data_IF_479892879139
#
_entry.id   IF_479892879139
#
_cell.length_a   1.000
_cell.length_b   1.000
_cell.length_c   1.000
_cell.angle_alpha   90.00
_cell.angle_beta   90.00
_cell.angle_gamma   90.00
#
_symmetry.space_group_name_H-M   'P 1'
#
loop_
_entity.id
_entity.type
_entity.pdbx_description
1 polymer ?
#
# COMPACT_ATOMS: atom_id res chain seq x y z
N UNK A 1 -17.44 19.69 -27.43
CA UNK A 1 -17.55 19.18 -26.15
C UNK A 1 -17.03 19.11 -25.58
N UNK A 2 -16.13 20.46 -24.32
CA UNK A 2 -15.40 19.61 -23.35
C UNK A 2 -15.46 18.84 -22.60
N UNK A 3 -15.08 17.61 -21.82
CA UNK A 3 -15.24 16.40 -21.61
C UNK A 3 -15.13 17.03 -19.84
N UNK A 4 -16.31 16.48 -19.17
CA UNK A 4 -15.75 16.84 -17.55
C UNK A 4 -14.75 16.05 -17.14
N UNK A 5 -13.75 16.37 -15.93
CA UNK A 5 -12.92 16.36 -15.68
C UNK A 5 -13.18 14.99 -14.41
N UNK A 6 -14.36 15.02 -14.75
CA UNK A 6 -14.51 13.11 -14.04
C UNK A 6 -14.04 12.28 -15.50
N UNK A 7 -14.49 12.47 -16.41
CA UNK A 7 -14.75 11.61 -17.58
C UNK A 7 -12.79 11.68 -17.85
N UNK A 8 -12.17 12.98 -18.08
CA UNK A 8 -10.81 12.81 -18.36
C UNK A 8 -10.44 12.11 -17.34
N UNK A 9 -10.60 11.86 -15.44
CA UNK A 9 -9.87 11.35 -14.76
C UNK A 9 -10.17 9.70 -14.83
N UNK A 10 -11.29 9.32 -15.14
CA UNK A 10 -11.84 8.17 -15.26
C UNK A 10 -11.36 7.52 -16.93
N UNK A 11 -10.22 7.99 -17.36
CA UNK A 11 -9.46 7.31 -18.76
C UNK A 11 -7.93 7.70 -18.37
N UNK A 12 -7.53 8.65 -17.70
CA UNK A 12 -6.61 8.86 -17.11
C UNK A 12 -5.45 7.48 -16.42
N UNK A 13 -4.99 7.26 -16.93
CA UNK A 13 -3.72 5.62 -16.03
C UNK A 13 -3.40 6.14 -15.31
N UNK A 14 -2.76 7.65 -15.19
CA UNK A 14 -1.59 8.10 -14.00
C UNK A 14 -2.53 8.93 -12.89
N UNK A 15 -4.16 8.50 -12.91
CA UNK A 15 -4.95 9.07 -12.13
C UNK A 15 -4.18 9.19 -10.63
N UNK A 16 -4.04 10.57 -10.04
CA UNK A 16 -3.89 10.98 -8.79
C UNK A 16 -5.02 10.03 -7.72
N UNK A 17 -5.20 9.82 -6.67
CA UNK A 17 -6.47 9.01 -6.18
C UNK A 17 -6.76 10.08 -5.44
N UNK A 18 -6.36 11.19 -5.38
CA UNK A 18 -6.75 12.48 -4.70
C UNK A 18 -7.21 13.82 -5.16
N UNK A 19 -7.15 13.22 -6.72
CA UNK A 19 -7.28 13.94 -7.67
C UNK A 19 -8.39 15.14 -7.43
N UNK A 20 -9.51 14.99 -6.74
CA UNK A 20 -10.63 15.67 -6.38
C UNK A 20 -9.74 16.83 -5.41
N UNK A 21 -9.46 16.55 -4.42
CA UNK A 21 -9.20 17.33 -3.06
C UNK A 21 -7.98 17.99 -4.14
N UNK A 22 -6.65 17.38 -5.18
CA UNK A 22 -5.97 18.27 -5.01
C UNK A 22 -6.48 19.30 -6.24
N UNK A 23 -7.83 18.89 -6.73
CA UNK A 23 -8.35 19.47 -7.57
C UNK A 23 -8.83 21.06 -7.06
N UNK A 24 -9.27 20.75 -5.77
CA UNK A 24 -9.83 22.00 -4.98
C UNK A 24 -8.46 22.65 -4.33
N UNK A 25 -7.43 22.52 -4.10
CA UNK A 25 -6.26 23.15 -3.69
C UNK A 25 -5.93 24.16 -4.90
N UNK A 26 -5.75 23.54 -5.71
CA UNK A 26 -5.45 23.99 -6.61
C UNK A 26 -6.50 24.85 -7.48
N UNK A 27 -7.73 25.02 -7.16
CA UNK A 27 -9.03 26.46 -7.15
C UNK A 27 -8.61 27.37 -6.08
N UNK A 28 -7.92 26.88 -5.32
CA UNK A 28 -7.89 27.56 -3.82
C UNK A 28 -7.04 28.78 -4.12
N UNK A 29 -5.80 28.22 -4.45
CA UNK A 29 -4.61 28.58 -5.26
C UNK A 29 -4.35 29.66 -6.11
N UNK A 30 -5.19 29.36 -7.13
CA UNK A 30 -5.57 30.14 -8.15
C UNK A 30 -6.55 31.22 -7.76
N UNK A 31 -7.24 31.35 -7.15
CA UNK A 31 -8.49 32.40 -6.40
C UNK A 31 -9.67 31.71 -7.48
N UNK A 32 -9.91 30.80 -8.12
CA UNK A 32 -10.60 30.80 -8.91
C UNK A 32 -12.10 29.40 -8.12
N UNK A 33 -13.38 29.59 -8.72
CA UNK A 33 -14.32 29.23 -8.25
C UNK A 33 -14.43 27.69 -9.80
N UNK A 34 -15.00 26.86 -8.35
CA UNK A 34 -14.84 25.09 -9.41
C UNK A 34 -16.45 25.65 -10.51
N UNK A 35 -16.23 24.65 -11.59
CA UNK A 35 -17.46 25.21 -12.65
C UNK A 35 -18.28 23.78 -12.17
N UNK A 36 -19.36 23.65 -11.68
CA UNK A 36 -20.17 22.56 -11.24
C UNK A 36 -20.55 21.25 -12.59
N UNK A 37 -20.71 22.21 -13.98
CA UNK A 37 -20.51 20.70 -15.03
C UNK A 37 -18.96 20.54 -15.18
N UNK A 38 -17.73 20.92 -15.00
CA UNK A 38 -16.66 20.62 -15.34
C UNK A 38 -15.53 19.80 -14.36
N UNK A 39 -15.76 20.62 -12.70
CA UNK A 39 -15.60 19.78 -12.06
C UNK A 39 -16.20 18.81 -11.07
N UNK A 40 -17.49 18.46 -11.07
CA UNK A 40 -18.48 18.00 -10.21
C UNK A 40 -19.03 18.86 -9.52
N UNK A 41 -20.25 17.94 -8.60
CA UNK A 41 -21.09 18.52 -7.47
C UNK A 41 -20.13 18.65 -6.23
N UNK A 42 -19.42 17.58 -6.07
CA UNK A 42 -18.33 17.14 -5.06
C UNK A 42 -16.95 17.98 -5.01
N UNK A 43 -16.72 18.33 -5.77
CA UNK A 43 -15.48 19.38 -5.70
C UNK A 43 -16.03 20.93 -5.74
N UNK A 44 -17.48 21.07 -5.99
CA UNK A 44 -17.59 22.47 -5.42
C UNK A 44 -18.17 22.06 -4.03
N UNK A 45 -18.73 21.39 -3.35
CA UNK A 45 -19.11 21.32 -2.16
C UNK A 45 -17.91 21.29 -1.22
N UNK A 46 -16.92 20.74 -1.60
CA UNK A 46 -15.61 21.15 -0.76
C UNK A 46 -15.12 21.95 -0.99
N UNK A 47 -14.73 22.37 -1.53
CA UNK A 47 -14.20 23.97 -2.44
C UNK A 47 -15.24 24.71 -1.17
N UNK A 48 -16.15 25.05 -1.37
CA UNK A 48 -16.71 25.46 -0.73
C UNK A 48 -16.77 25.40 0.83
N UNK A 49 -16.66 24.29 1.42
CA UNK A 49 -16.20 23.96 2.91
C UNK A 49 -14.66 24.38 3.21
N UNK A 50 -13.52 24.12 2.45
CA UNK A 50 -12.43 24.62 2.83
C UNK A 50 -12.50 25.91 2.69
N UNK A 51 -12.89 26.62 2.07
CA UNK A 51 -13.36 27.96 1.50
C UNK A 51 -13.42 28.58 3.30
N UNK A 52 -14.65 28.14 3.80
CA UNK A 52 -15.32 28.54 4.60
C UNK A 52 -14.34 27.85 6.34
N UNK A 53 -13.60 26.96 5.99
CA UNK A 53 -12.31 25.96 7.37
C UNK A 53 -11.91 27.49 7.14
N UNK A 54 -11.11 27.80 6.33
CA UNK A 54 -10.13 28.52 6.14
C UNK A 54 -9.99 29.78 6.19
N UNK A 55 -11.74 30.64 7.19
CA UNK A 55 -11.95 31.75 7.16
C UNK A 55 -12.38 31.67 8.87
N UNK A 56 -12.61 30.70 9.70
CA UNK A 56 -12.61 29.89 10.93
C UNK A 56 -11.78 31.24 11.59
N UNK A 57 -12.56 32.07 12.76
CA UNK A 57 -11.92 32.96 13.44
C UNK A 57 -12.59 32.39 14.47
N UNK A 58 -11.98 31.53 15.75
CA UNK A 58 -12.39 31.36 17.30
C UNK A 58 -13.06 30.05 16.80
N UNK A 59 -13.85 29.49 18.05
CA UNK A 59 -14.59 28.49 18.65
C UNK A 59 -15.90 28.59 18.53
N UNK A 60 -16.48 29.16 18.49
CA UNK A 60 -17.85 29.16 17.53
C UNK A 60 -18.25 29.10 16.78
N UNK A 61 -17.19 29.77 15.48
CA UNK A 61 -17.40 29.38 14.26
C UNK A 61 -17.05 28.35 13.82
N UNK A 62 -16.00 27.45 14.53
CA UNK A 62 -15.92 26.01 14.53
C UNK A 62 -16.81 25.18 14.93
N UNK A 63 -17.43 25.41 15.47
CA UNK A 63 -18.63 24.44 16.51
C UNK A 63 -19.75 24.30 15.68
N UNK A 64 -19.96 25.37 14.63
CA UNK A 64 -21.03 25.48 14.00
C UNK A 64 -20.70 24.86 12.58
N UNK A 65 -19.37 25.08 12.27
CA UNK A 65 -18.73 24.10 10.70
C UNK A 65 -19.09 22.58 10.87
N UNK A 66 -18.32 22.20 12.48
CA UNK A 66 -18.44 21.05 12.95
C UNK A 66 -20.30 20.41 13.06
N UNK A 67 -21.35 20.97 13.40
CA UNK A 67 -22.78 21.48 13.76
C UNK A 67 -22.83 20.91 12.50
N UNK A 68 -22.62 21.41 11.36
CA UNK A 68 -23.32 21.89 10.06
C UNK A 68 -22.74 20.43 9.15
N UNK A 69 -21.49 20.19 9.22
CA UNK A 69 -20.67 18.78 8.26
C UNK A 69 -19.74 18.10 9.10
N UNK A 70 -20.50 17.51 9.72
CA UNK A 70 -19.30 16.70 10.87
C UNK A 70 -18.72 16.13 9.81
N UNK A 71 -19.05 14.66 9.23
CA UNK A 71 -18.11 13.88 8.41
C UNK A 71 -17.02 14.83 7.56
N UNK A 72 -17.82 15.88 6.60
CA UNK A 72 -16.65 16.60 5.87
C UNK A 72 -14.86 17.32 6.59
N UNK A 73 -15.68 17.31 7.50
CA UNK A 73 -14.65 18.31 8.73
C UNK A 73 -13.91 17.09 9.30
N UNK A 74 -14.22 16.07 9.86
CA UNK A 74 -13.29 14.65 10.37
C UNK A 74 -12.34 14.77 8.99
N UNK A 75 -12.85 14.13 7.73
CA UNK A 75 -12.09 13.77 6.59
C UNK A 75 -11.10 14.97 6.40
N UNK A 76 -11.61 15.86 6.36
CA UNK A 76 -10.90 17.18 6.18
C UNK A 76 -9.63 17.25 7.05
N UNK A 77 -9.52 17.16 8.57
CA UNK A 77 -8.83 16.66 9.68
C UNK A 77 -8.00 16.01 9.56
N UNK A 78 -8.76 14.53 9.14
CA UNK A 78 -7.95 13.58 9.14
C UNK A 78 -6.92 13.46 7.82
N UNK A 79 -7.27 14.23 6.87
CA UNK A 79 -6.26 14.33 5.78
C UNK A 79 -5.19 15.10 6.10
N UNK A 80 -5.44 16.10 6.84
CA UNK A 80 -4.23 17.46 7.41
C UNK A 80 -3.43 16.73 8.29
N UNK A 81 -3.71 15.86 9.11
CA UNK A 81 -2.82 15.66 10.19
C UNK A 81 -0.95 15.25 9.96
N UNK A 82 -0.47 15.80 10.14
CA UNK A 82 1.40 15.14 10.24
C UNK A 82 1.47 13.61 10.21
N UNK A 83 0.93 13.08 11.25
CA UNK A 83 0.52 11.92 11.83
C UNK A 83 -0.87 11.19 10.66
N UNK A 84 -0.11 10.51 9.79
CA UNK A 84 -0.46 9.77 8.89
C UNK A 84 -0.38 8.22 8.56
N UNK A 85 -0.49 7.49 9.76
CA UNK A 85 -0.47 6.20 10.13
C UNK A 85 -2.24 6.02 10.46
N UNK A 86 -3.29 6.57 10.61
CA UNK A 86 -4.78 6.05 10.72
C UNK A 86 -5.05 6.38 9.27
N UNK A 87 -4.39 7.31 8.22
CA UNK A 87 -4.87 7.68 6.74
C UNK A 87 -4.40 6.79 6.18
N UNK A 88 -2.92 6.32 6.60
CA UNK A 88 -2.25 5.15 5.75
C UNK A 88 -3.44 3.72 5.91
N UNK A 89 -3.72 3.49 7.17
CA UNK A 89 -4.84 2.44 7.48
C UNK A 89 -6.09 2.32 6.82
N UNK A 90 -6.72 3.35 6.80
CA UNK A 90 -8.00 3.38 6.11
C UNK A 90 -7.52 3.59 4.44
N UNK A 91 -6.60 4.13 4.12
CA UNK A 91 -6.35 3.16 2.44
C UNK A 91 -5.85 2.31 2.42
N UNK A 92 -5.10 1.80 2.77
CA UNK A 92 -5.14 0.49 2.93
C UNK A 92 -6.30 -0.59 3.24
N UNK A 93 -7.55 -0.01 3.84
CA UNK A 93 -8.54 -0.89 4.19
C UNK A 93 -9.40 -0.45 2.97
N UNK A 94 -9.27 0.89 2.29
CA UNK A 94 -10.15 1.04 0.63
C UNK A 94 -9.82 -0.09 -0.59
N UNK A 95 -8.33 -0.04 -0.05
CA UNK A 95 -7.64 -1.46 -1.32
C UNK A 95 -8.48 -2.96 -0.68
N UNK A 96 -8.93 -3.18 0.04
CA UNK A 96 -10.08 -4.56 0.20
C UNK A 96 -11.13 -4.14 -0.53
N UNK A 97 -11.78 -5.54 -0.64
CA UNK A 97 -13.04 -5.86 -0.92
C UNK A 97 -14.15 -5.18 0.19
N UNK A 98 -13.90 -4.95 1.22
CA UNK A 98 -14.44 -4.84 2.06
C UNK A 98 -15.96 -3.13 1.77
N UNK A 99 -16.56 -4.11 2.03
CA UNK A 99 -17.79 -2.59 2.30
C UNK A 99 -17.40 -1.20 2.41
N UNK A 100 -17.52 -0.18 2.50
CA UNK A 100 -17.57 1.08 2.97
C UNK A 100 -18.20 1.68 4.62
N UNK A 101 -19.23 0.89 4.77
CA UNK A 101 -20.19 0.61 6.09
C UNK A 101 -18.81 -0.02 6.71
N UNK A 102 -17.91 -1.06 6.31
CA UNK A 102 -17.51 -2.09 7.75
C UNK A 102 -16.39 -1.47 7.51
N UNK A 103 -15.68 -1.11 6.64
CA UNK A 103 -14.44 -0.18 6.63
C UNK A 103 -14.38 0.99 7.61
N UNK A 104 -15.76 1.80 8.17
CA UNK A 104 -16.08 2.66 8.57
C UNK A 104 -16.16 2.50 9.86
N UNK A 105 -16.69 1.56 10.32
CA UNK A 105 -16.90 0.38 11.71
C UNK A 105 -15.65 0.16 12.35
N UNK A 106 -14.83 -0.30 11.23
CA UNK A 106 -13.43 -0.73 11.67
C UNK A 106 -12.61 0.47 12.23
N UNK A 107 -12.23 1.41 11.52
CA UNK A 107 -11.84 2.88 11.76
C UNK A 107 -12.68 3.80 12.89
N UNK A 108 -13.73 3.20 13.37
CA UNK A 108 -14.14 4.46 14.21
C UNK A 108 -14.77 5.85 13.78
N UNK A 109 -15.38 5.70 12.69
CA UNK A 109 -16.21 6.93 12.17
C UNK A 109 -17.45 6.39 11.11
N UNK A 110 -18.26 7.18 10.69
CA UNK A 110 -18.98 7.54 9.71
C UNK A 110 -18.86 6.95 8.88
N UNK A 111 -20.15 6.08 8.24
CA UNK A 111 -19.77 5.60 6.78
C UNK A 111 -20.23 6.97 5.96
N UNK A 112 -20.39 8.49 5.94
CA UNK A 112 -20.88 9.47 5.24
C UNK A 112 -18.95 9.68 4.88
N UNK A 113 -18.45 9.72 6.74
CA UNK A 113 -16.81 10.09 6.44
C UNK A 113 -15.88 9.19 5.57
N UNK A 114 -16.09 8.13 5.65
CA UNK A 114 -15.11 6.92 4.98
C UNK A 114 -16.00 7.26 3.56
N UNK A 115 -16.68 7.29 3.02
CA UNK A 115 -17.38 7.96 1.90
C UNK A 115 -16.79 8.76 1.48
N UNK A 116 -16.89 10.02 2.15
CA UNK A 116 -16.57 11.40 1.46
C UNK A 116 -14.90 10.85 1.61
N UNK A 117 -13.75 10.40 1.99
CA UNK A 117 -12.65 10.21 2.36
C UNK A 117 -12.05 8.98 1.26
N UNK A 118 -12.98 8.43 0.42
CA UNK A 118 -12.58 7.85 -0.20
C UNK A 118 -13.01 8.55 -2.08
N UNK A 119 -13.68 9.50 -1.76
CA UNK A 119 -14.27 10.12 -2.94
C UNK A 119 -13.28 11.25 -3.28
N UNK A 120 -12.94 11.95 -2.48
CA UNK A 120 -11.77 13.26 -1.75
C UNK A 120 -10.64 13.11 -2.09
N UNK A 121 -9.96 12.21 -1.45
CA UNK A 121 -8.76 11.66 -1.02
C UNK A 121 -8.04 10.80 -1.45
N UNK A 122 -9.04 9.76 -1.40
CA UNK A 122 -8.36 8.33 -2.07
C UNK A 122 -9.13 7.31 -2.84
N UNK A 123 -9.76 7.62 -4.44
CA UNK A 123 -10.70 7.75 -4.87
C UNK A 123 -10.28 6.52 -6.41
N UNK A 124 -10.23 5.29 -5.60
CA UNK A 124 -9.62 3.98 -5.95
C UNK A 124 -10.52 2.75 -6.44
N UNK A 125 -11.57 2.74 -5.62
CA UNK A 125 -12.56 1.81 -5.37
C UNK A 125 -13.22 0.97 -7.01
N UNK A 126 -13.38 1.91 -7.78
CA UNK A 126 -13.54 1.82 -9.32
C UNK A 126 -12.46 1.60 -9.97
N UNK A 127 -11.76 1.35 -9.73
CA UNK A 127 -10.20 0.27 -10.46
C UNK A 127 -9.31 -0.61 -9.51
N UNK A 128 -10.44 -1.16 -8.07
CA UNK A 128 -9.49 -2.31 -7.88
C UNK A 128 -8.70 -2.93 -8.95
N UNK A 129 -9.34 -3.68 -9.91
CA UNK A 129 -8.98 -4.55 -10.54
C UNK A 129 -7.73 -3.77 -11.71
N UNK A 130 -7.51 -2.90 -11.54
CA UNK A 130 -6.54 -2.72 -12.37
C UNK A 130 -5.13 -2.90 -11.91
N UNK A 131 -4.76 -3.69 -11.28
CA UNK A 131 -3.59 -4.52 -10.99
C UNK A 131 -1.68 -3.44 -10.83
N UNK A 132 -1.41 -3.22 -12.09
CA UNK A 132 -0.20 -2.67 -12.46
C UNK A 132 -0.45 -1.11 -11.83
N UNK A 133 -1.67 -0.33 -11.62
CA UNK A 133 -2.23 0.57 -11.41
C UNK A 133 -1.87 1.06 -9.63
N UNK A 134 -2.49 -0.30 -9.32
CA UNK A 134 -2.58 -0.58 -7.74
C UNK A 134 -0.82 -0.57 -6.90
N UNK A 135 -0.37 -1.63 -7.72
CA UNK A 135 1.11 -2.13 -7.54
C UNK A 135 2.12 -0.91 -7.55
N UNK A 136 1.55 -0.14 -9.10
CA UNK A 136 2.89 0.70 -9.29
C UNK A 136 2.80 2.20 -8.66
N UNK A 137 2.04 2.68 -8.88
CA UNK A 137 1.38 3.66 -8.47
C UNK A 137 0.83 4.05 -7.24
N UNK A 138 0.60 2.69 -6.11
CA UNK A 138 -0.30 3.53 -5.30
C UNK A 138 0.29 2.58 -3.89
N UNK A 139 1.01 1.10 -3.95
CA UNK A 139 1.97 0.81 -3.17
C UNK A 139 3.63 0.87 -3.40
N UNK A 140 3.89 1.38 -4.29
CA UNK A 140 5.70 1.42 -4.87
C UNK A 140 6.08 3.01 -4.86
N UNK A 141 5.14 3.88 -5.70
CA UNK A 141 5.23 5.52 -5.38
C UNK A 141 4.36 5.70 -3.80
N UNK A 142 5.02 5.89 -2.64
CA UNK A 142 4.58 6.28 -1.44
C UNK A 142 3.88 7.27 -1.26
N UNK A 143 3.55 7.92 -0.45
CA UNK A 143 2.51 9.38 0.53
C UNK A 143 3.57 9.99 -0.11
N UNK A 144 4.30 11.08 -1.14
CA UNK A 144 4.92 12.04 -1.34
C UNK A 144 6.03 12.09 -0.13
N UNK A 145 6.54 11.12 0.34
CA UNK A 145 7.73 11.45 1.85
C UNK A 145 9.22 11.57 0.82
N UNK A 146 10.20 11.97 1.90
CA UNK A 146 11.38 11.70 1.16
C UNK A 146 11.72 10.43 0.92
N UNK A 147 12.97 10.45 -0.26
CA UNK A 147 13.70 9.48 -0.04
C UNK A 147 14.05 8.23 0.84
N UNK A 148 14.39 7.34 0.81
CA UNK A 148 14.80 6.48 2.03
C UNK A 148 15.67 7.00 2.38
N UNK A 149 16.34 6.61 3.92
CA UNK A 149 17.49 7.61 4.19
C UNK A 149 18.62 6.18 3.74
N UNK A 150 19.84 7.04 3.61
CA UNK A 150 20.83 5.91 3.00
C UNK A 150 21.14 4.96 3.66
N UNK A 151 21.15 5.08 5.00
CA UNK A 151 21.59 3.66 6.10
C UNK A 151 20.31 2.75 6.29
N UNK A 152 19.35 2.73 5.10
CA UNK A 152 18.44 2.01 5.02
C UNK A 152 17.44 1.31 6.16
N UNK A 153 17.62 2.67 6.99
CA UNK A 153 16.63 2.63 8.32
C UNK A 153 14.88 2.80 7.88
N UNK A 154 14.28 1.79 7.84
CA UNK A 154 12.26 1.64 7.92
C UNK A 154 11.85 2.89 7.79
N UNK A 155 11.31 3.77 6.80
CA UNK A 155 10.60 5.02 7.15
C UNK A 155 8.80 4.61 7.85
N UNK A 156 8.21 5.74 8.48
CA UNK A 156 6.79 5.78 8.41
C UNK A 156 6.21 5.29 6.86
N UNK A 157 6.77 6.15 5.96
CA UNK A 157 6.29 5.67 4.51
C UNK A 157 6.34 4.05 4.00
N UNK A 158 7.59 3.49 4.52
CA UNK A 158 7.57 1.99 3.92
C UNK A 158 7.01 1.48 4.81
N UNK A 159 6.45 1.22 6.17
CA UNK A 159 5.18 1.14 6.44
C UNK A 159 3.97 1.05 6.18
N UNK A 160 3.34 2.44 5.47
CA UNK A 160 2.20 2.82 4.58
C UNK A 160 2.39 2.12 3.44
N UNK A 161 3.35 1.73 2.55
CA UNK A 161 3.31 0.75 1.37
C UNK A 161 3.25 -0.33 1.69
N UNK A 162 3.59 -0.52 2.99
CA UNK A 162 3.31 -2.27 3.37
C UNK A 162 2.05 -2.38 3.58
N UNK A 163 1.36 -2.01 4.60
CA UNK A 163 0.28 -1.93 4.68
C UNK A 163 -0.92 -1.98 3.14
N UNK A 164 -0.83 -1.03 2.24
CA UNK A 164 -1.62 -1.20 1.28
C UNK A 164 -1.13 -2.49 0.80
N UNK A 165 -0.32 -2.62 -0.35
CA UNK A 165 0.13 -3.62 -0.44
C UNK A 165 -0.43 -4.84 0.03
N UNK A 166 -0.15 -5.57 1.12
CA UNK A 166 -0.37 -6.39 2.11
C UNK A 166 -2.08 -6.74 1.99
N UNK A 167 -2.69 -5.29 2.21
CA UNK A 167 -4.16 -4.91 2.12
C UNK A 167 -4.56 -5.52 0.46
N UNK A 168 -4.41 -4.84 -0.48
CA UNK A 168 -4.24 -5.35 -1.84
C UNK A 168 -4.10 -6.86 -2.14
N UNK A 169 -3.26 -7.43 -1.65
CA UNK A 169 -2.48 -8.30 -2.31
C UNK A 169 -3.07 -9.82 -1.34
N UNK A 170 -3.26 -9.68 -0.09
CA UNK A 170 -3.40 -10.61 0.90
C UNK A 170 -5.19 -10.39 1.69
N UNK A 171 -5.88 -8.75 1.36
CA UNK A 171 -6.92 -9.02 1.88
C UNK A 171 -6.88 -8.19 3.98
N UNK A 172 -8.14 -7.89 4.08
CA UNK A 172 -8.08 -7.15 5.14
C UNK A 172 -7.78 -8.11 6.62
N UNK A 173 -7.80 -9.50 6.40
CA UNK A 173 -7.25 -10.36 7.46
C UNK A 173 -6.24 -10.05 7.58
N UNK A 174 -5.20 -10.23 6.69
CA UNK A 174 -3.46 -10.03 6.78
C UNK A 174 -3.22 -8.45 6.83
N UNK A 175 -4.30 -7.79 6.44
CA UNK A 175 -3.69 -6.41 7.39
C UNK A 175 -4.06 -5.93 8.51
N UNK A 176 -5.16 -6.99 9.10
CA UNK A 176 -5.26 -6.84 10.52
C UNK A 176 -4.28 -7.35 11.21
N UNK A 177 -3.91 -8.34 10.99
CA UNK A 177 -2.49 -9.04 11.26
C UNK A 177 -1.43 -8.14 11.81
N UNK A 178 -1.06 -7.17 10.35
CA UNK A 178 0.18 -6.52 9.95
C UNK A 178 -0.04 -5.16 11.00
N UNK A 179 -1.01 -4.91 11.24
CA UNK A 179 -1.45 -3.44 11.97
C UNK A 179 -1.27 -3.60 13.25
N UNK A 180 -1.50 -5.28 13.73
CA UNK A 180 -1.68 -5.64 14.87
C UNK A 180 0.17 -5.64 15.11
N UNK A 181 0.89 -6.05 14.72
CA UNK A 181 2.44 -6.50 14.87
C UNK A 181 2.87 -4.83 14.75
N UNK A 182 2.83 -4.28 13.72
CA UNK A 182 3.87 -3.22 13.26
C UNK A 182 3.39 -1.81 13.98
N UNK A 183 2.27 -1.19 14.20
CA UNK A 183 1.55 -0.41 14.84
C UNK A 183 0.42 -1.01 16.23
N UNK A 184 0.94 -1.87 17.47
CA UNK A 184 0.11 -1.89 18.13
C UNK A 184 -0.05 -0.87 19.16
N UNK A 185 0.21 -0.06 19.39
CA UNK A 185 -0.34 1.10 19.70
C UNK A 185 -1.72 1.81 19.45
N UNK A 186 -1.88 1.54 17.67
CA UNK A 186 -3.43 2.09 17.30
C UNK A 186 -4.46 1.10 18.30
N UNK A 187 -5.55 2.52 18.40
CA UNK A 187 -7.00 1.58 19.15
C UNK A 187 -7.86 1.81 17.51
N UNK A 188 -7.30 0.77 17.31
CA UNK A 188 -8.61 0.14 16.02
C UNK A 188 -9.22 -0.84 16.57
N UNK A 189 -10.73 -1.01 16.41
CA UNK A 189 -11.40 -1.96 16.56
C UNK A 189 -11.20 -3.21 15.33
N UNK A 190 -9.52 -3.80 15.58
CA UNK A 190 -8.98 -4.75 14.78
C UNK A 190 -10.03 -6.14 15.39
N UNK A 191 -10.37 -7.15 14.61
CA UNK A 191 -10.44 -8.33 14.53
C UNK A 191 -9.45 -9.35 15.78
N UNK A 192 -8.19 -8.59 15.80
CA UNK A 192 -7.19 -9.28 16.41
C UNK A 192 -6.26 -8.21 17.03
N UNK A 193 -6.04 -8.52 18.63
CA UNK A 193 -5.49 -7.84 19.10
C UNK A 193 -3.56 -8.27 18.97
N UNK A 194 -3.12 -7.50 19.19
CA UNK A 194 -1.15 -7.72 19.03
C UNK A 194 -0.94 -8.88 19.56
N UNK A 195 -1.73 -9.56 21.10
CA UNK A 195 -1.47 -10.63 21.93
C UNK A 195 -1.76 -11.60 21.50
N UNK A 196 -2.62 -11.45 20.28
CA UNK A 196 -3.74 -13.02 20.25
C UNK A 196 -2.62 -13.47 18.78
N UNK A 197 -1.72 -12.35 18.03
CA UNK A 197 -0.95 -13.31 17.19
C UNK A 197 -0.01 -14.02 17.93
N UNK A 198 0.27 -15.05 17.51
CA UNK A 198 1.46 -15.91 17.59
C UNK A 198 3.10 -15.49 17.08
N UNK A 199 3.94 -15.51 18.62
CA UNK A 199 4.98 -15.37 17.90
C UNK A 199 5.88 -15.80 16.76
N UNK A 200 5.57 -16.65 16.08
CA UNK A 200 6.57 -17.35 14.69
C UNK A 200 5.32 -16.08 13.65
N UNK A 201 4.40 -15.72 13.98
CA UNK A 201 3.84 -14.83 12.80
C UNK A 201 3.82 -13.93 12.75
N UNK A 202 4.09 -12.85 14.26
CA UNK A 202 4.78 -11.56 13.93
C UNK A 202 6.68 -11.35 13.80
N UNK A 203 7.26 -12.56 14.11
CA UNK A 203 8.25 -12.47 13.32
C UNK A 203 8.52 -12.58 11.83
N UNK A 204 7.79 -13.60 11.38
CA UNK A 204 7.69 -13.21 9.71
C UNK A 204 6.99 -12.55 9.28
N UNK A 205 5.64 -11.35 9.77
CA UNK A 205 5.75 -9.42 9.62
C UNK A 205 6.39 -8.98 9.58
N UNK A 206 7.14 -9.41 11.04
CA UNK A 206 8.98 -8.25 11.17
C UNK A 206 9.83 -8.55 9.93
N UNK A 207 9.94 -9.42 9.42
CA UNK A 207 11.06 -10.48 8.61
C UNK A 207 10.75 -9.88 7.44
N UNK A 208 9.26 -9.51 6.39
CA UNK A 208 8.53 -9.46 5.27
C UNK A 208 8.75 -7.67 5.65
N UNK A 209 8.45 -7.25 6.41
CA UNK A 209 8.47 -5.51 6.30
C UNK A 209 10.08 -5.19 6.48
N UNK A 210 10.98 -5.94 6.82
CA UNK A 210 12.20 -5.66 6.37
C UNK A 210 12.64 -5.72 5.41
N UNK A 211 12.10 -7.13 5.18
CA UNK A 211 12.87 -7.51 3.45
C UNK A 211 12.40 -6.16 2.49
N UNK A 212 11.31 -6.17 2.49
CA UNK A 212 10.20 -4.56 1.85
C UNK A 212 10.90 -3.56 1.72
N UNK A 213 11.23 -3.02 3.41
CA UNK A 213 12.09 -2.17 3.51
C UNK A 213 13.42 -1.54 2.80
N UNK A 214 13.33 -3.33 2.83
CA UNK A 214 15.01 -3.00 1.87
C UNK A 214 15.63 -2.32 0.57
N UNK A 215 17.16 -1.92 0.87
CA UNK A 215 17.18 -1.13 -0.37
C UNK A 215 17.12 -1.95 -1.57
N UNK A 216 17.60 -3.62 -0.93
CA UNK A 216 17.39 -4.58 -2.11
C UNK A 216 16.54 -5.40 -2.67
N UNK A 217 14.69 -4.95 -2.08
CA UNK A 217 13.40 -5.53 -2.21
C UNK A 217 13.51 -5.53 -3.80
N UNK A 218 14.41 -6.21 -4.41
CA UNK A 218 13.95 -6.51 -6.44
C UNK A 218 12.80 -7.61 -6.34
N UNK A 219 12.47 -8.55 -5.41
CA UNK A 219 11.65 -9.54 -5.54
C UNK A 219 10.07 -9.37 -4.77
N UNK A 220 8.90 -9.87 -5.29
CA UNK A 220 8.28 -9.50 -4.89
C UNK A 220 7.74 -10.81 -3.58
N UNK A 221 7.65 -10.15 -2.17
CA UNK A 221 8.01 -10.44 -1.02
C UNK A 221 6.63 -12.16 -0.72
N UNK A 222 5.42 -11.66 -1.34
CA UNK A 222 4.90 -13.08 -1.32
C UNK A 222 5.15 -14.31 -1.87
N UNK A 223 5.71 -13.57 -3.38
CA UNK A 223 6.68 -15.20 -4.23
C UNK A 223 7.29 -15.89 -3.32
N UNK A 224 8.37 -14.58 -2.18
CA UNK A 224 9.39 -15.25 -1.32
C UNK A 224 8.61 -16.45 -0.18
N UNK A 225 7.40 -15.95 0.51
CA UNK A 225 6.95 -16.75 1.52
C UNK A 225 5.93 -17.78 1.02
N UNK A 226 5.65 -17.94 -0.48
CA UNK A 226 5.01 -19.24 -1.17
C UNK A 226 6.35 -20.08 -1.71
N UNK A 227 7.11 -19.48 -2.09
CA UNK A 227 8.87 -19.99 -2.15
C UNK A 227 9.24 -20.78 -0.65
N UNK A 228 9.12 -19.75 0.16
CA UNK A 228 9.59 -20.74 1.44
C UNK A 228 8.16 -21.80 1.90
N UNK A 229 7.20 -21.68 2.03
CA UNK A 229 6.30 -22.60 1.65
C UNK A 229 6.34 -23.79 1.21
N UNK A 230 6.73 -23.57 0.10
CA UNK A 230 6.58 -24.61 -1.18
C UNK A 230 7.96 -25.31 -0.72
N UNK A 231 9.27 -24.74 -0.06
CA UNK A 231 10.65 -25.36 0.62
C UNK A 231 10.18 -26.04 1.16
N UNK A 232 9.83 -25.67 2.50
CA UNK A 232 9.06 -26.27 4.12
C UNK A 232 8.58 -27.29 3.38
N UNK A 233 7.44 -27.60 2.59
CA UNK A 233 6.67 -28.53 2.36
C UNK A 233 8.04 -29.71 1.91
N UNK A 234 8.38 -28.91 0.49
CA UNK A 234 9.17 -30.39 -0.01
C UNK A 234 10.20 -30.74 1.27
N UNK A 235 10.91 -30.20 2.28
CA UNK A 235 11.50 -30.71 2.93
C UNK A 235 10.80 -31.28 4.24
N UNK A 236 9.63 -31.19 4.45
CA UNK A 236 8.85 -32.06 5.31
C UNK A 236 8.50 -33.34 4.24
N UNK A 237 8.76 -33.26 3.41
CA UNK A 237 8.13 -34.56 2.31
C UNK A 237 9.71 -34.87 2.26
N UNK A 238 10.62 -34.64 2.00
CA UNK A 238 11.90 -35.27 1.76
C UNK A 238 12.57 -36.20 3.03
N UNK A 239 11.82 -35.79 4.20
CA UNK A 239 12.55 -36.45 5.97
C UNK A 239 11.26 -36.79 5.95
N UNK A 240 10.22 -37.22 5.56
CA UNK A 240 9.22 -38.37 5.53
C UNK A 240 9.71 -39.52 4.36
N UNK A 241 10.78 -39.09 3.72
CA UNK A 241 10.77 -40.36 2.14
C UNK A 241 12.18 -40.47 2.69
N UNK A 242 13.10 -40.66 4.28
CA UNK A 242 14.08 -41.35 4.40
C UNK A 242 15.21 -41.37 2.92
N UNK A 243 15.14 -40.27 2.30
CA UNK A 243 16.53 -39.69 1.66
C UNK A 243 16.83 -38.64 1.84
N UNK A 244 18.55 -38.38 1.80
CA UNK A 244 19.32 -37.26 1.96
C UNK A 244 18.51 -36.16 0.76
N UNK A 245 18.55 -34.81 1.11
CA UNK A 245 17.75 -34.10 0.11
C UNK A 245 19.17 -33.91 -1.27
N UNK A 246 18.59 -34.24 -1.87
CA UNK A 246 19.26 -33.88 -3.36
C UNK A 246 18.93 -32.65 -3.68
N UNK A 247 19.77 -31.72 -3.54
CA UNK A 247 19.41 -30.75 -3.96
C UNK A 247 19.90 -29.77 -5.40
N UNK A 248 18.69 -30.22 -6.14
CA UNK A 248 19.18 -30.03 -7.49
C UNK A 248 19.29 -28.61 -8.31
N UNK A 249 20.46 -27.95 -7.40
CA UNK A 249 20.70 -26.65 -7.80
C UNK A 249 20.31 -26.03 -9.28
N UNK A 250 20.49 -26.48 -10.36
CA UNK A 250 20.03 -26.64 -11.67
C UNK A 250 18.10 -26.42 -11.74
N UNK A 251 17.30 -27.03 -11.11
CA UNK A 251 15.61 -26.81 -11.22
C UNK A 251 15.65 -25.73 -10.30
N UNK A 252 16.29 -25.18 -9.13
CA UNK A 252 16.02 -24.35 -8.66
C UNK A 252 16.54 -23.01 -9.42
N UNK A 253 17.41 -22.96 -10.10
CA UNK A 253 17.87 -21.53 -10.91
C UNK A 253 17.15 -21.90 -12.13
N UNK A 254 16.51 -23.04 -12.97
CA UNK A 254 15.86 -22.74 -13.84
C UNK A 254 13.98 -22.12 -13.42
N UNK A 255 14.12 -22.28 -12.48
CA UNK A 255 12.50 -22.13 -11.44
C UNK A 255 12.27 -20.08 -11.83
N UNK A 256 14.00 -19.69 -10.68
CA UNK A 256 14.20 -18.68 -10.35
C UNK A 256 14.30 -17.49 -12.05
N UNK A 257 14.74 -18.20 -13.15
CA UNK A 257 14.61 -17.75 -14.80
C UNK A 257 13.13 -17.68 -14.86
N UNK A 258 12.15 -18.65 -14.57
CA UNK A 258 10.85 -18.42 -15.15
C UNK A 258 10.20 -17.52 -14.03
N UNK A 259 10.58 -17.03 -13.01
CA UNK A 259 10.08 -16.24 -12.52
C UNK A 259 10.34 -14.89 -12.80
N UNK A 260 11.64 -14.35 -13.80
CA UNK A 260 12.51 -13.56 -14.18
C UNK A 260 13.21 -12.70 -12.92
N UNK A 261 13.69 -13.80 -12.25
CA UNK A 261 14.13 -12.80 -11.22
C UNK A 261 15.66 -13.36 -11.46
N UNK A 262 16.74 -12.31 -11.71
CA UNK A 262 18.38 -12.28 -12.65
C UNK A 262 19.00 -12.33 -11.14
N UNK A 263 19.49 -13.37 -11.02
CA UNK A 263 20.88 -13.57 -10.02
C UNK A 263 21.73 -12.27 -10.70
N UNK A 264 22.49 -11.60 -10.21
CA UNK A 264 23.78 -11.11 -10.72
C UNK A 264 24.90 -11.74 -10.56
N UNK A 265 25.68 -12.51 -11.19
CA UNK A 265 27.24 -12.80 -11.25
C UNK A 265 26.75 -14.81 -10.78
N UNK A 266 26.39 -15.39 -11.64
CA UNK A 266 27.13 -16.72 -12.15
C UNK A 266 28.23 -16.48 -13.06
N UNK A 267 29.12 -17.13 -12.39
CA UNK A 267 30.69 -16.76 -13.38
C UNK A 267 30.43 -18.14 -14.56
N UNK A 268 30.78 -17.27 -15.67
CA UNK A 268 30.41 -18.51 -16.93
C UNK A 268 31.45 -19.89 -16.65
N UNK A 269 30.36 -20.87 -16.87
CA UNK A 269 30.85 -22.00 -16.69
C UNK A 269 31.37 -22.25 -18.45
N UNK A 270 32.68 -21.81 -18.46
CA UNK A 270 32.85 -22.11 -20.07
C UNK A 270 34.70 -21.74 -20.13
N UNK A 271 34.92 -22.50 -19.35
CA UNK A 271 36.65 -22.89 -19.29
C UNK A 271 36.99 -24.13 -18.20
N UNK A 272 36.69 -25.02 -18.82
CA UNK A 272 37.12 -26.62 -18.56
C UNK A 272 38.12 -27.28 -19.90
N UNK A 273 38.86 -26.83 -20.05
CA UNK A 273 39.97 -27.38 -21.22
C UNK A 273 40.69 -28.42 -20.35
N UNK A 274 40.01 -29.83 -20.58
CA UNK A 274 40.90 -30.94 -19.94
C UNK A 274 42.28 -30.90 -20.92
N UNK A 275 43.49 -30.96 -20.45
CA UNK A 275 44.30 -31.27 -21.37
C UNK A 275 45.64 -31.88 -20.54
N UNK A 276 45.16 -32.94 -20.18
CA UNK A 276 46.20 -34.38 -19.28
C UNK A 276 46.69 -35.06 -20.90
N UNK A 277 47.82 -35.32 -21.09
CA UNK A 277 48.00 -36.22 -21.98
C UNK A 277 50.02 -35.77 -21.77
N UNK A 278 50.99 -36.38 -21.13
CA UNK A 278 52.35 -36.49 -21.08
C UNK A 278 53.11 -36.93 -22.58
N UNK A 279 54.35 -36.32 -23.03
CA UNK A 279 55.52 -37.00 -23.27
C UNK A 279 55.90 -36.36 -24.46
N UNK A 280 57.57 -37.39 -24.99
CA UNK A 280 58.15 -36.62 -24.43
C UNK A 280 59.36 -36.18 -25.80
N UNK A 281 60.31 -35.53 -25.34
CA UNK A 281 62.03 -35.15 -26.14
C UNK A 281 62.45 -33.67 -25.33
#
# INVERSE_FOLDING_TARGET
MRRSREEFQRANPFRDPAWRANRVYALLYEGHEPSRRRDGELVHAYHKFVRRYLSIRGRKAYARLQASHPALLLVHELAMQEDREVPAILEAYLLTDLSLDEIAHRIGMTVEAATYYEQLFFCVRDRLDATDWILGLLCAQGDGEPPRPRDGTPTTADRHRFYKKMAYQGGHRILDIVIAVLSPHIVIPLSLAARDVDEAVRLRVKALYALESSPLATCNPLKLIQLNQKLAAQEASARQADSAPSFNVEAILAEFAACGIKIPNTPDAASTREGGRDGPN
#
